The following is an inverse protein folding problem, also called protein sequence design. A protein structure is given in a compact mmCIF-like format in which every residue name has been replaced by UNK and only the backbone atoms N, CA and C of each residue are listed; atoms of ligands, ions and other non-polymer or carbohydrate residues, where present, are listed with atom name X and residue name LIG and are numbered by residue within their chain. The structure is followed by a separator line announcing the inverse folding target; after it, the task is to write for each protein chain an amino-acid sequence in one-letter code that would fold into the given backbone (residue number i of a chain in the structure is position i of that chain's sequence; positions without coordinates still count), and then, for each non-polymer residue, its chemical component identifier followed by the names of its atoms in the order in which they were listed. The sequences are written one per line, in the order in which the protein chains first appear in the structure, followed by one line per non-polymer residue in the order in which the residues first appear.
data_IF_695095853338
#
_entry.id   IF_695095853338
#
_cell.length_a   1.000
_cell.length_b   1.000
_cell.length_c   1.000
_cell.angle_alpha   90.00
_cell.angle_beta   90.00
_cell.angle_gamma   90.00
#
_symmetry.space_group_name_H-M   'P 1'
#
loop_
_entity.id
_entity.type
_entity.pdbx_description
1 polymer ?
#
# COMPACT_ATOMS: atom_id res chain seq x y z
N UNK A 1 3.66 -0.92 -0.94
CA UNK A 1 2.70 0.18 -2.16
C UNK A 1 1.77 -0.73 -2.05
N UNK A 2 0.30 0.04 -2.88
CA UNK A 2 0.01 1.27 -2.41
C UNK A 2 -0.62 0.74 -0.67
N UNK A 3 -0.88 -0.31 -0.63
CA UNK A 3 -1.90 -0.37 1.00
C UNK A 3 -1.21 0.11 1.99
N UNK A 4 -1.92 0.61 2.88
CA UNK A 4 -1.82 1.31 4.36
C UNK A 4 -0.68 0.24 4.83
N UNK A 5 -0.31 1.09 6.20
CA UNK A 5 0.97 0.54 6.83
C UNK A 5 0.65 -0.48 7.66
N UNK A 6 -0.87 -1.00 7.91
CA UNK A 6 -2.02 -0.93 9.08
C UNK A 6 -0.64 -2.95 9.29
N UNK A 7 -0.10 -3.57 8.56
CA UNK A 7 0.15 -5.51 8.35
C UNK A 7 1.64 -4.71 8.49
N UNK A 8 2.72 -3.80 8.33
CA UNK A 8 3.83 -3.48 8.70
C UNK A 8 4.16 -3.46 10.15
N UNK A 9 3.15 -2.85 10.93
CA UNK A 9 3.12 -2.66 12.47
C UNK A 9 2.60 -4.05 13.35
N UNK A 10 2.06 -5.00 12.40
CA UNK A 10 1.67 -6.20 13.06
C UNK A 10 3.04 -6.92 12.59
N UNK A 11 3.80 -6.99 11.71
CA UNK A 11 4.56 -7.72 11.39
C UNK A 11 5.82 -7.10 11.55
N UNK A 12 6.05 -6.11 12.28
CA UNK A 12 7.58 -5.78 13.44
C UNK A 12 6.94 -6.16 14.80
N UNK A 13 5.87 -6.04 15.05
CA UNK A 13 5.61 -6.70 15.86
C UNK A 13 5.24 -8.07 16.53
N UNK A 14 5.22 -8.55 15.42
CA UNK A 14 5.35 -10.13 15.80
C UNK A 14 6.92 -10.99 15.47
N UNK A 15 7.69 -10.21 14.62
CA UNK A 15 8.77 -10.28 14.08
C UNK A 15 8.75 -11.38 13.03
N UNK A 16 7.72 -10.86 12.00
CA UNK A 16 7.39 -11.18 11.00
C UNK A 16 7.57 -11.26 9.89
N UNK A 17 8.35 -12.06 8.83
CA UNK A 17 8.75 -10.99 7.43
C UNK A 17 7.55 -10.25 7.12
N UNK A 18 7.94 -9.36 6.66
CA UNK A 18 7.37 -8.32 5.13
C UNK A 18 7.55 -8.29 4.07
N UNK A 19 7.00 -8.30 3.26
CA UNK A 19 7.62 -7.87 1.82
C UNK A 19 6.34 -6.84 1.05
N UNK A 20 7.08 -5.73 0.73
CA UNK A 20 6.20 -4.50 -0.05
C UNK A 20 6.46 -5.06 -0.94
N UNK A 21 5.80 -5.02 -1.92
CA UNK A 21 5.80 -5.23 -3.41
C UNK A 21 5.28 -4.36 -4.53
N UNK A 22 4.97 -4.23 -5.70
CA UNK A 22 4.41 -3.34 -6.74
C UNK A 22 2.84 -4.08 -6.57
N UNK A 23 2.43 -3.13 -7.22
CA UNK A 23 0.07 -3.75 -7.29
C UNK A 23 0.73 -4.99 -8.43
N UNK A 24 -0.35 -5.68 -8.06
CA UNK A 24 -0.29 -7.17 -9.17
C UNK A 24 -0.10 -8.26 -8.33
N UNK A 25 -1.35 -9.30 -8.14
CA UNK A 25 -0.82 -10.33 -7.60
C UNK A 25 0.07 -11.12 -8.22
N UNK A 26 0.90 -11.48 -9.60
CA UNK A 26 2.08 -11.93 -9.36
C UNK A 26 3.32 -11.71 -8.76
N UNK A 27 3.15 -10.76 -7.62
CA UNK A 27 4.47 -10.58 -7.06
C UNK A 27 4.61 -11.41 -6.00
N UNK A 28 3.37 -12.19 -5.36
CA UNK A 28 2.56 -12.27 -4.32
C UNK A 28 3.23 -14.01 -4.62
N UNK A 29 2.76 -14.50 -6.25
CA UNK A 29 3.23 -15.69 -6.59
C UNK A 29 4.12 -16.38 -6.17
N UNK A 30 5.01 -15.26 -7.08
CA UNK A 30 6.55 -15.47 -6.51
C UNK A 30 7.16 -16.06 -5.20
N UNK A 31 6.69 -15.27 -4.41
CA UNK A 31 7.09 -15.03 -2.78
C UNK A 31 6.51 -16.39 -2.17
N UNK A 32 5.04 -16.66 -2.70
CA UNK A 32 4.73 -17.96 -2.24
C UNK A 32 4.96 -18.91 -2.44
N UNK A 33 5.34 -19.55 -3.76
CA UNK A 33 6.15 -20.50 -5.06
C UNK A 33 7.31 -21.30 -3.95
N UNK A 34 8.35 -19.58 -3.93
CA UNK A 34 9.41 -19.93 -3.17
C UNK A 34 9.31 -20.00 -1.36
N UNK A 35 7.76 -20.53 -0.71
CA UNK A 35 7.71 -20.33 0.53
C UNK A 35 8.08 -19.54 1.64
N UNK A 36 8.08 -18.12 1.13
CA UNK A 36 8.46 -16.78 1.67
C UNK A 36 7.03 -16.33 1.81
N UNK A 37 5.49 -16.50 1.91
CA UNK A 37 4.55 -15.24 2.05
C UNK A 37 3.35 -16.64 2.20
N UNK A 38 2.74 -16.13 3.58
CA UNK A 38 1.54 -17.04 3.27
C UNK A 38 0.33 -16.36 3.45
N UNK A 39 0.33 -14.81 3.80
CA UNK A 39 -1.16 -14.30 3.84
C UNK A 39 -0.37 -12.84 3.12
N UNK A 40 -1.25 -12.25 2.18
CA UNK A 40 -1.01 -10.89 1.56
C UNK A 40 -2.27 -9.71 1.31
N UNK A 41 -2.31 -8.92 0.60
CA UNK A 41 -3.14 -8.28 0.27
C UNK A 41 -2.99 -7.16 -0.24
N UNK A 42 -4.12 -6.48 -0.78
CA UNK A 42 -4.21 -4.98 -1.81
C UNK A 42 -5.11 -4.11 -0.92
N UNK A 43 -5.23 -3.69 -1.29
CA UNK A 43 -6.00 -1.78 -0.97
C UNK A 43 -7.74 -1.99 -1.71
N UNK A 44 -7.26 -2.77 -2.83
CA UNK A 44 -7.98 -2.85 -3.88
C UNK A 44 -9.27 -4.00 -3.79
N UNK A 45 -9.44 -3.81 -2.45
CA UNK A 45 -10.00 -4.89 -1.66
C UNK A 45 -10.03 -6.77 -1.72
N UNK A 46 -8.31 -7.14 -2.03
CA UNK A 46 -7.57 -7.98 -2.19
C UNK A 46 -6.83 -8.72 -1.13
N UNK A 47 -7.97 -10.15 -0.66
CA UNK A 47 -6.82 -10.48 0.19
C UNK A 47 -6.74 -12.15 0.20
N UNK A 48 -5.87 -12.95 0.41
CA UNK A 48 -5.56 -14.16 0.12
C UNK A 48 -4.60 -15.29 0.55
N UNK A 49 -4.25 -16.13 0.65
CA UNK A 49 -2.87 -16.63 1.65
C UNK A 49 -2.21 -17.92 0.26
N UNK A 50 -1.38 -18.53 0.74
CA UNK A 50 -0.44 -19.48 -0.19
C UNK A 50 -1.58 -20.94 -0.47
N UNK A 51 -2.62 -20.83 -0.40
CA UNK A 51 -3.70 -21.84 -0.35
C UNK A 51 -4.02 -22.06 -2.29
N UNK A 52 -3.75 -20.91 -2.82
CA UNK A 52 -3.86 -20.72 -4.45
C UNK A 52 -2.93 -19.71 -4.38
N UNK A 53 -3.49 -19.20 -5.87
CA UNK A 53 -2.33 -18.28 -6.62
C UNK A 53 -2.97 -17.05 -7.09
N UNK A 54 -4.43 -16.64 -6.45
CA UNK A 54 -5.11 -15.57 -6.79
C UNK A 54 -5.47 -15.25 -5.60
N UNK A 55 -6.38 -14.04 -5.17
CA UNK A 55 -7.52 -13.49 -4.49
C UNK A 55 -8.54 -14.20 -4.36
N UNK A 56 -8.63 -14.40 -3.10
CA UNK A 56 -10.09 -15.16 -2.77
C UNK A 56 -10.99 -14.58 -1.58
N UNK A 57 -11.97 -13.82 -2.13
CA UNK A 57 -12.92 -13.00 -1.07
C UNK A 57 -13.35 -14.04 -0.46
N UNK A 58 -14.30 -15.22 -0.84
CA UNK A 58 -15.01 -16.45 0.10
C UNK A 58 -14.14 -16.44 0.95
N UNK A 59 -12.75 -16.91 0.91
CA UNK A 59 -11.71 -16.93 1.78
C UNK A 59 -11.73 -15.81 2.69
N UNK A 60 -11.50 -15.11 2.30
CA UNK A 60 -11.47 -13.82 3.26
C UNK A 60 -12.64 -13.60 4.40
N UNK A 61 -13.89 -14.01 3.48
CA UNK A 61 -15.11 -13.72 4.34
C UNK A 61 -15.12 -14.69 5.71
N UNK A 62 -14.52 -16.28 5.12
CA UNK A 62 -14.18 -17.26 6.25
C UNK A 62 -13.51 -17.35 7.27
N UNK A 63 -12.19 -16.28 6.48
CA UNK A 63 -11.27 -16.08 8.29
C UNK A 63 -11.77 -15.22 8.76
N UNK A 64 -12.46 -14.01 8.51
CA UNK A 64 -13.23 -13.26 9.49
C UNK A 64 -13.98 -13.77 9.94
N UNK A 65 -14.91 -14.46 9.68
CA UNK A 65 -16.05 -15.46 10.82
C UNK A 65 -15.05 -16.62 12.06
N UNK A 66 -14.28 -16.79 11.03
CA UNK A 66 -13.29 -17.78 12.53
C UNK A 66 -12.54 -16.44 13.34
N UNK A 67 -12.21 -15.10 13.16
CA UNK A 67 -11.91 -14.73 13.98
C UNK A 67 -12.69 -14.09 14.40
N UNK A 68 -14.01 -13.81 14.65
CA UNK A 68 -15.30 -13.67 15.17
C UNK A 68 -15.70 -14.69 16.36
N UNK A 69 -15.59 -15.89 15.59
CA UNK A 69 -15.82 -17.04 16.22
C UNK A 69 -15.16 -17.12 17.57
N UNK A 70 -13.82 -16.66 17.18
CA UNK A 70 -12.35 -17.21 18.43
C UNK A 70 -12.71 -15.57 19.42
N UNK A 71 -12.67 -14.78 18.80
CA UNK A 71 -12.77 -13.30 19.98
C UNK A 71 -14.49 -13.55 20.14
N UNK A 72 -15.45 -13.84 20.03
CA UNK A 72 -16.77 -13.43 20.44
C UNK A 72 -17.21 -11.94 20.67
N UNK A 73 -17.01 -11.36 19.51
CA UNK A 73 -16.74 -9.83 19.71
C UNK A 73 -17.70 -9.10 18.35
N UNK A 74 -18.07 -8.42 18.15
CA UNK A 74 -18.70 -7.46 17.13
C UNK A 74 -17.14 -6.82 16.15
N UNK A 75 -17.43 -6.96 14.75
CA UNK A 75 -16.44 -6.81 14.09
C UNK A 75 -15.55 -5.22 14.08
N UNK A 76 -16.56 -4.56 14.93
CA UNK A 76 -16.16 -3.19 15.20
C UNK A 76 -15.60 -2.75 16.38
N UNK A 77 -15.65 -4.02 17.53
CA UNK A 77 -14.75 -3.55 18.36
C UNK A 77 -13.45 -4.77 18.14
N UNK A 78 -13.60 -5.79 17.28
CA UNK A 78 -11.85 -6.66 17.25
C UNK A 78 -10.69 -5.09 16.15
N UNK A 79 -12.00 -4.53 15.48
CA UNK A 79 -10.55 -3.07 14.94
C UNK A 79 -10.67 -2.62 15.68
N UNK A 80 -11.42 -1.92 16.45
CA UNK A 80 -11.32 -1.20 17.43
C UNK A 80 -9.64 -1.42 18.72
N UNK A 81 -10.15 -2.60 19.18
CA UNK A 81 -9.11 -3.28 19.90
C UNK A 81 -7.61 -3.57 19.13
N UNK A 82 -7.60 -3.74 18.14
CA UNK A 82 -6.49 -3.84 16.79
C UNK A 82 -5.86 -2.32 16.76
N UNK A 83 -6.70 -1.43 16.86
CA UNK A 83 -6.19 0.07 16.68
C UNK A 83 -5.67 0.39 17.82
N UNK A 84 -6.24 -0.19 19.08
CA UNK A 84 -5.43 0.48 20.39
C UNK A 84 -4.34 -0.51 20.49
N UNK A 85 -3.97 -1.18 19.51
CA UNK A 85 -2.46 -2.25 20.46
C UNK A 85 -2.04 -1.71 19.25
N UNK A 86 -1.90 -1.46 17.64
CA UNK A 86 -1.02 -1.61 17.01
C UNK A 86 -0.98 0.20 16.59
N UNK A 87 -1.94 0.71 16.67
CA UNK A 87 -2.22 2.57 16.11
C UNK A 87 -3.03 2.06 14.85
N UNK A 88 -3.67 3.16 14.53
CA UNK A 88 -4.96 3.17 13.77
C UNK A 88 -4.20 3.94 12.53
N UNK A 89 -3.35 3.34 11.07
CA UNK A 89 -3.59 3.86 9.67
C UNK A 89 -4.92 4.51 9.27
N UNK A 90 -5.03 5.73 9.23
CA UNK A 90 -6.28 6.22 8.54
C UNK A 90 -5.53 6.25 6.99
N UNK A 91 -6.69 5.75 6.29
CA UNK A 91 -6.23 5.20 5.27
C UNK A 91 -7.58 5.28 3.94
N UNK A 92 -7.12 6.47 2.72
CA UNK A 92 -7.93 6.23 1.83
C UNK A 92 -7.46 6.72 0.31
N UNK A 93 -7.79 6.22 -0.63
CA UNK A 93 -7.89 6.80 -2.41
C UNK A 93 -8.64 7.27 -2.81
N UNK A 94 -7.73 8.47 -3.64
CA UNK A 94 -9.06 9.03 -4.26
C UNK A 94 -7.90 9.08 -6.05
N UNK A 95 -9.57 8.71 -6.62
CA UNK A 95 -8.93 7.92 -8.19
C UNK A 95 -9.32 9.44 -9.33
N UNK A 96 -8.57 9.74 -9.51
CA UNK A 96 -8.81 10.90 -10.74
C UNK A 96 -8.92 9.95 -12.08
N UNK A 97 -10.28 9.72 -12.36
CA UNK A 97 -10.30 9.21 -13.95
C UNK A 97 -10.51 10.05 -15.15
N UNK A 98 -10.15 9.49 -15.83
CA UNK A 98 -10.26 10.09 -17.34
C UNK A 98 -9.65 11.27 -17.80
N UNK A 99 -8.52 11.37 -16.80
CA UNK A 99 -7.51 12.54 -16.92
C UNK A 99 -6.72 12.58 -18.30
N UNK A 100 -6.27 13.51 -18.77
CA UNK A 100 -5.72 13.63 -20.50
C UNK A 100 -4.11 13.01 -19.82
N UNK A 101 -4.19 12.25 -20.79
CA UNK A 101 -2.89 11.21 -20.35
C UNK A 101 -1.44 12.09 -20.26
N UNK A 102 -1.58 13.43 -21.15
CA UNK A 102 -0.27 14.24 -21.21
C UNK A 102 0.06 15.17 -20.09
N UNK A 103 -0.76 15.55 -19.57
CA UNK A 103 -0.99 16.18 -18.07
C UNK A 103 -0.49 15.58 -17.11
N UNK A 104 -1.25 14.03 -16.93
CA UNK A 104 -1.15 13.37 -16.12
C UNK A 104 0.09 12.61 -16.09
N UNK A 105 0.95 12.08 -17.38
CA UNK A 105 2.32 11.87 -17.20
C UNK A 105 3.08 13.29 -16.53
N UNK A 106 3.19 14.19 -17.22
CA UNK A 106 3.82 15.75 -16.94
C UNK A 106 3.68 15.80 -15.06
N UNK A 107 2.36 15.84 -14.48
CA UNK A 107 2.17 15.37 -13.09
C UNK A 107 2.83 14.92 -12.62
N UNK A 108 3.28 13.58 -12.89
CA UNK A 108 4.33 12.60 -12.46
C UNK A 108 5.16 13.11 -12.64
N UNK A 109 5.69 13.18 -13.81
CA UNK A 109 7.25 14.00 -14.37
C UNK A 109 7.67 14.97 -13.30
N UNK A 110 6.97 15.97 -13.28
CA UNK A 110 7.14 17.21 -12.03
C UNK A 110 7.52 16.93 -10.54
N UNK A 111 6.09 15.84 -10.14
CA UNK A 111 6.51 15.49 -9.03
C UNK A 111 7.96 14.70 -8.67
N UNK A 112 8.09 13.73 -9.49
CA UNK A 112 9.66 12.76 -9.60
C UNK A 112 11.09 13.69 -9.42
N UNK A 113 10.42 15.14 -10.53
CA UNK A 113 11.66 16.12 -10.38
C UNK A 113 11.76 16.46 -9.11
N UNK A 114 10.83 16.79 -8.33
CA UNK A 114 10.96 17.80 -6.89
C UNK A 114 11.42 16.95 -5.60
N UNK A 115 11.08 15.25 -5.93
CA UNK A 115 11.45 14.10 -4.75
C UNK A 115 12.37 14.71 -3.77
N UNK A 116 13.69 14.91 -4.19
CA UNK A 116 14.77 15.37 -3.11
C UNK A 116 15.39 16.46 -2.71
N UNK A 117 14.05 17.68 -3.08
CA UNK A 117 13.74 18.91 -2.56
C UNK A 117 12.60 18.62 -1.33
N UNK A 118 12.17 17.71 -1.61
CA UNK A 118 11.19 17.63 -0.61
C UNK A 118 11.39 17.12 0.73
N UNK A 119 12.80 16.33 0.98
CA UNK A 119 13.32 15.53 1.97
C UNK A 119 13.66 16.80 3.02
N UNK A 120 13.09 16.55 4.49
CA UNK A 120 13.79 17.64 5.20
C UNK A 120 12.07 18.79 5.42
N UNK A 121 11.77 19.23 4.33
CA UNK A 121 10.56 19.90 4.46
C UNK A 121 9.40 19.77 4.90
N UNK A 122 8.93 20.59 5.56
CA UNK A 122 7.98 20.68 6.73
C UNK A 122 6.77 21.19 6.14
N UNK A 123 5.63 20.51 6.08
CA UNK A 123 4.43 20.92 5.86
C UNK A 123 3.26 20.91 6.97
N UNK A 124 2.53 22.05 7.18
CA UNK A 124 1.54 21.84 8.14
C UNK A 124 0.14 22.48 7.49
N UNK A 125 -0.87 21.69 7.97
CA UNK A 125 -2.34 21.87 7.66
C UNK A 125 -3.20 21.78 8.90
N UNK A 126 -4.31 22.20 9.83
CA UNK A 126 -5.13 21.86 10.46
C UNK A 126 -4.25 22.06 11.98
N UNK A 127 -3.03 22.34 12.66
CA UNK A 127 -2.29 22.61 13.69
C UNK A 127 -1.66 20.94 13.27
N UNK A 128 -1.95 20.36 12.33
CA UNK A 128 -0.71 19.05 11.91
C UNK A 128 0.15 19.52 10.93
N UNK A 129 1.69 18.68 11.76
CA UNK A 129 2.66 18.65 10.65
C UNK A 129 3.31 17.74 10.63
N UNK A 130 3.82 17.77 9.38
CA UNK A 130 4.39 16.44 8.54
C UNK A 130 6.34 16.71 7.98
N UNK A 131 6.61 16.19 8.52
CA UNK A 131 7.95 16.32 7.94
C UNK A 131 8.76 15.50 6.88
N UNK A 132 9.40 15.75 5.65
CA UNK A 132 9.57 14.30 4.78
C UNK A 132 10.68 13.55 5.13
N UNK A 133 10.41 12.47 5.47
CA UNK A 133 11.30 11.83 5.87
C UNK A 133 12.53 11.14 4.36
N UNK A 134 11.53 10.66 3.52
CA UNK A 134 12.00 10.17 2.51
C UNK A 134 11.21 10.08 1.23
N UNK A 135 11.59 10.57 -0.14
CA UNK A 135 10.65 10.53 -1.17
C UNK A 135 11.84 9.51 -2.20
N UNK A 136 10.58 8.92 -2.65
CA UNK A 136 11.29 8.17 -4.36
C UNK A 136 10.00 7.94 -5.21
N UNK A 137 10.50 7.04 -5.78
CA UNK A 137 9.99 6.03 -7.32
C UNK A 137 10.29 4.92 -6.93
N UNK A 138 9.49 4.11 -6.61
CA UNK A 138 8.95 3.09 -5.70
C UNK A 138 9.82 1.65 -7.05
N UNK A 139 10.88 1.26 -6.79
CA UNK A 139 11.61 0.26 -7.40
C UNK A 139 11.85 -1.14 -6.41
N UNK A 140 11.03 -2.35 -7.30
CA UNK A 140 11.32 -3.59 -6.50
C UNK A 140 12.12 -4.52 -7.03
N UNK A 141 13.23 -5.11 -6.36
CA UNK A 141 13.82 -6.65 -7.24
C UNK A 141 12.90 -7.68 -6.50
N UNK A 142 12.45 -8.63 -7.68
CA UNK A 142 12.21 -9.60 -6.67
C UNK A 142 12.63 -10.49 -6.03
N UNK A 143 13.03 -11.07 -5.08
CA UNK A 143 14.41 -12.03 -4.25
C UNK A 143 13.65 -14.06 -4.88
N UNK A 144 13.27 -13.64 -5.80
CA UNK A 144 13.09 -15.34 -6.25
C UNK A 144 13.82 -15.41 -7.49
N UNK A 145 12.81 -14.10 -8.42
CA UNK A 145 13.59 -14.30 -9.80
C UNK A 145 14.68 -13.29 -10.30
N UNK A 146 14.87 -12.50 -9.66
CA UNK A 146 15.72 -11.21 -9.85
C UNK A 146 14.98 -10.40 -10.63
N UNK A 147 14.10 -10.20 -11.25
CA UNK A 147 13.59 -9.14 -12.16
C UNK A 147 13.29 -7.79 -11.26
N UNK A 148 13.76 -6.66 -12.01
CA UNK A 148 13.32 -5.43 -11.30
C UNK A 148 12.41 -4.79 -12.28
N UNK A 149 11.17 -4.39 -11.14
CA UNK A 149 10.06 -3.81 -11.23
C UNK A 149 10.69 -2.48 -11.25
N UNK A 150 11.03 -1.19 -12.06
CA UNK A 150 10.93 0.68 -11.38
C UNK A 150 9.90 1.02 -11.65
N UNK A 151 9.93 2.28 -11.10
CA UNK A 151 8.67 3.28 -11.39
C UNK A 151 7.01 2.87 -11.33
N UNK A 152 7.11 2.39 -10.13
CA UNK A 152 6.02 1.41 -9.30
C UNK A 152 4.93 2.34 -9.15
N UNK A 153 5.52 3.56 -8.51
CA UNK A 153 4.48 4.55 -7.69
C UNK A 153 5.72 5.87 -6.91
N UNK A 154 5.29 6.88 -7.24
CA UNK A 154 5.92 8.17 -6.41
C UNK A 154 5.45 7.80 -5.02
N UNK A 155 6.53 7.94 -3.62
CA UNK A 155 6.60 7.49 -2.43
C UNK A 155 6.75 9.41 -1.63
N UNK A 156 6.04 9.45 -1.04
CA UNK A 156 6.68 10.49 0.02
C UNK A 156 6.31 10.27 1.07
N UNK A 157 7.14 9.46 2.06
CA UNK A 157 7.06 9.21 3.80
C UNK A 157 7.42 9.95 4.51
N UNK A 158 6.61 10.64 5.78
CA UNK A 158 6.79 11.56 6.50
C UNK A 158 7.49 10.68 7.87
N UNK A 159 7.86 11.62 8.88
CA UNK A 159 8.90 11.19 10.02
C UNK A 159 7.39 10.05 10.83
N UNK A 160 6.94 10.80 10.99
CA UNK A 160 5.61 10.07 11.67
C UNK A 160 5.16 8.68 11.24
N UNK A 161 5.38 8.63 10.31
CA UNK A 161 4.82 7.36 9.63
C UNK A 161 3.59 7.10 8.32
N UNK A 162 3.48 8.78 8.29
CA UNK A 162 2.25 9.04 7.99
C UNK A 162 2.93 8.93 6.26
N UNK A 163 2.29 8.63 5.16
CA UNK A 163 2.68 8.78 3.77
C UNK A 163 1.85 9.23 2.55
N UNK A 164 2.20 9.75 1.46
CA UNK A 164 1.37 9.91 0.41
C UNK A 164 1.92 9.30 -1.42
N UNK A 165 1.06 8.18 -1.38
CA UNK A 165 1.69 7.30 -2.99
C UNK A 165 0.72 8.21 -4.32
N UNK A 166 1.33 7.96 -5.43
CA UNK A 166 1.02 9.01 -6.64
C UNK A 166 1.32 7.52 -7.29
N UNK A 167 0.45 6.83 -7.60
CA UNK A 167 0.04 6.26 -9.10
C UNK A 167 -0.25 6.51 -10.64
N UNK A 168 0.25 6.31 -11.63
CA UNK A 168 -0.45 6.46 -12.69
C UNK A 168 -1.05 5.31 -13.08
N UNK A 169 -2.20 5.21 -14.40
CA UNK A 169 -2.36 3.63 -14.41
C UNK A 169 -3.19 3.98 -15.88
N UNK A 170 -3.52 3.04 -16.40
CA UNK A 170 -4.29 3.15 -17.63
C UNK A 170 -4.21 4.37 -18.85
N UNK A 171 -3.10 4.62 -19.26
CA UNK A 171 -2.44 5.64 -19.96
C UNK A 171 -2.71 5.44 -21.31
N UNK A 172 -3.46 4.36 -22.39
CA UNK A 172 -4.21 4.11 -23.59
C UNK A 172 -5.47 4.80 -24.08
N UNK A 173 -5.75 4.72 -25.11
CA UNK A 173 -6.78 5.07 -25.40
C UNK A 173 -8.27 6.03 -24.65
N UNK A 174 -8.40 5.01 -23.59
CA UNK A 174 -9.30 5.78 -23.09
C UNK A 174 -9.00 6.82 -21.82
N UNK A 175 -7.76 7.42 -22.19
CA UNK A 175 -7.25 8.64 -21.02
C UNK A 175 -6.22 7.77 -19.93
N UNK A 176 -5.91 8.53 -19.20
CA UNK A 176 -5.40 7.96 -17.63
C UNK A 176 -5.68 8.40 -16.56
N UNK A 177 -5.59 7.67 -15.44
CA UNK A 177 -5.86 7.64 -14.39
C UNK A 177 -4.97 7.51 -13.27
N UNK A 178 -4.82 8.85 -12.31
CA UNK A 178 -4.38 9.26 -10.92
C UNK A 178 -4.69 8.55 -10.05
N UNK A 179 -3.99 7.81 -9.35
CA UNK A 179 -4.33 7.32 -7.96
C UNK A 179 -3.61 7.91 -7.00
N UNK A 180 -4.46 8.58 -6.14
CA UNK A 180 -3.55 9.25 -5.05
C UNK A 180 -4.02 8.25 -4.03
N UNK A 181 -3.08 7.88 -2.86
CA UNK A 181 -3.29 7.42 -1.75
C UNK A 181 -2.59 7.84 -0.61
N UNK A 182 -3.13 8.32 0.70
CA UNK A 182 -2.85 8.90 1.91
C UNK A 182 -3.18 7.99 2.89
N UNK A 183 -2.00 7.79 3.56
CA UNK A 183 -2.22 6.93 4.74
C UNK A 183 -1.09 7.86 6.12
N UNK A 184 -2.23 8.23 6.79
CA UNK A 184 -1.90 8.71 8.42
C UNK A 184 -2.04 8.42 9.66
#
# INVERSE_FOLDING_TARGET
MPTAGAVDRVAKETGLPMYETPTGWKFFGNLMDAGKLSLCGEESFGTGSDHIREKDGIWAALAWLQILQEKKQSVENVVKEHWSKYGRNVFTRYDYENCDASGANLMMTFIESQMQAFVGQKFTANEKSFIVKYADNFAYTDPVDGSVSQKQGIRILFEDGSRTVFRLSGTGSLGATIRLYVDS
#
